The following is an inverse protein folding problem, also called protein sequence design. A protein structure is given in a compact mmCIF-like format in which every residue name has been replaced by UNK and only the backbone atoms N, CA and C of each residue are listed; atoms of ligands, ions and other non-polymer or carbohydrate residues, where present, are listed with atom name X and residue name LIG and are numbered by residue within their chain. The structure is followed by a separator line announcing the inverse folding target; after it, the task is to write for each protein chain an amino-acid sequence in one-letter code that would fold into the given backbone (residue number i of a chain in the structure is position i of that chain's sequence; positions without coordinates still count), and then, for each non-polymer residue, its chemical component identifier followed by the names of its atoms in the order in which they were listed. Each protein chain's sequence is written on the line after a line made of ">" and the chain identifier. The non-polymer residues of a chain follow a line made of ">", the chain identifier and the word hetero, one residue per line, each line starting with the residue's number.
data_IF_138467914419
#
_entry.id   IF_138467914419
#
_cell.length_a   1.000
_cell.length_b   1.000
_cell.length_c   1.000
_cell.angle_alpha   90.00
_cell.angle_beta   90.00
_cell.angle_gamma   90.00
#
_symmetry.space_group_name_H-M   'P 1'
#
loop_
_entity.id
_entity.type
_entity.pdbx_description
1 polymer ?
#
# COMPACT_ATOMS: atom_id res chain seq x y z
N UNK A 1 -12.71 7.40 -22.33
CA UNK A 1 -13.60 6.24 -21.63
C UNK A 1 -14.50 7.26 -21.16
N UNK A 2 -15.51 7.09 -20.89
CA UNK A 2 -16.80 7.79 -20.43
C UNK A 2 -17.17 7.35 -19.15
N UNK A 3 -17.17 8.50 -18.26
CA UNK A 3 -16.88 8.51 -16.72
C UNK A 3 -18.07 7.51 -15.84
N UNK A 4 -17.56 6.52 -15.29
CA UNK A 4 -18.83 5.51 -14.62
C UNK A 4 -19.44 6.90 -13.69
N UNK A 5 -20.84 6.60 -13.98
CA UNK A 5 -21.70 7.88 -13.29
C UNK A 5 -21.91 8.06 -11.28
N UNK A 6 -22.08 8.35 -10.57
CA UNK A 6 -21.79 8.64 -9.32
C UNK A 6 -23.12 7.65 -8.51
N UNK A 7 -24.11 7.45 -9.72
CA UNK A 7 -24.80 6.39 -8.93
C UNK A 7 -24.55 5.41 -9.32
N UNK A 8 -23.74 4.97 -9.91
CA UNK A 8 -23.42 3.51 -10.60
C UNK A 8 -23.18 2.34 -9.08
N UNK A 9 -24.14 1.67 -9.03
CA UNK A 9 -23.89 1.15 -7.71
C UNK A 9 -22.29 -0.07 -7.36
N UNK A 10 -21.65 0.05 -8.76
CA UNK A 10 -20.60 -0.87 -8.42
C UNK A 10 -19.02 0.68 -8.84
N UNK A 11 -19.74 1.42 -8.61
CA UNK A 11 -18.53 2.73 -9.23
C UNK A 11 -17.16 2.73 -8.37
N UNK A 12 -17.04 1.85 -6.94
CA UNK A 12 -15.73 1.96 -6.40
C UNK A 12 -15.07 0.76 -6.65
N UNK A 13 -15.62 -0.18 -6.98
CA UNK A 13 -15.04 -1.37 -7.93
C UNK A 13 -14.41 -1.38 -9.01
N UNK A 14 -15.31 -0.78 -10.27
CA UNK A 14 -15.03 -0.45 -11.46
C UNK A 14 -13.66 1.15 -11.39
N UNK A 15 -13.69 1.73 -10.23
CA UNK A 15 -12.56 2.88 -10.20
C UNK A 15 -11.89 2.08 -10.17
N UNK A 16 -11.40 0.96 -8.96
CA UNK A 16 -10.19 0.46 -8.41
C UNK A 16 -9.29 -0.47 -9.72
N UNK A 17 -10.20 -0.78 -10.49
CA UNK A 17 -10.04 -1.61 -11.56
C UNK A 17 -9.39 -0.79 -12.27
N UNK A 18 -10.22 0.44 -12.83
CA UNK A 18 -9.40 1.69 -13.48
C UNK A 18 -8.18 1.74 -12.92
N UNK A 19 -7.99 2.47 -11.60
CA UNK A 19 -6.46 2.96 -11.24
C UNK A 19 -5.53 1.31 -12.00
N UNK A 20 -6.13 -0.13 -11.84
CA UNK A 20 -4.74 -0.90 -11.61
C UNK A 20 -4.46 -1.13 -13.47
N UNK A 21 -5.78 -1.00 -13.99
CA UNK A 21 -5.04 -0.83 -15.57
C UNK A 21 -4.22 0.14 -15.82
N UNK A 22 -4.87 1.61 -15.29
CA UNK A 22 -3.48 2.77 -15.46
C UNK A 22 -1.87 2.53 -14.93
N UNK A 23 -2.08 2.22 -13.62
CA UNK A 23 -1.03 1.50 -12.91
C UNK A 23 0.00 0.44 -14.14
N UNK A 24 -0.78 -1.00 -14.18
CA UNK A 24 0.00 -1.48 -15.17
C UNK A 24 1.03 -0.97 -16.00
N UNK A 25 -0.14 0.00 -16.96
CA UNK A 25 0.20 0.60 -18.53
C UNK A 25 1.81 1.52 -17.76
N UNK A 26 1.82 1.75 -16.92
CA UNK A 26 2.47 2.53 -16.31
C UNK A 26 4.18 2.05 -15.36
N UNK A 27 3.72 0.71 -15.35
CA UNK A 27 4.76 -0.39 -15.14
C UNK A 27 5.13 -0.95 -13.81
N UNK A 28 4.25 -0.66 -13.25
CA UNK A 28 4.03 -0.39 -11.09
C UNK A 28 3.40 -1.85 -10.78
N UNK A 29 2.57 -2.85 -12.14
CA UNK A 29 2.35 -3.95 -11.52
C UNK A 29 3.34 -4.90 -12.16
N UNK A 30 2.89 -6.01 -11.73
CA UNK A 30 3.34 -7.81 -12.15
C UNK A 30 2.29 -7.52 -13.13
N UNK A 31 2.33 -8.99 -14.14
CA UNK A 31 1.26 -8.90 -14.86
C UNK A 31 0.66 -9.90 -14.23
N UNK A 32 0.73 -10.48 -13.10
CA UNK A 32 -0.19 -11.46 -12.31
C UNK A 32 -1.09 -10.48 -11.40
N UNK A 33 -0.90 -9.21 -11.24
CA UNK A 33 -1.61 -8.12 -10.33
C UNK A 33 -2.41 -8.21 -10.57
N UNK A 34 -3.12 -8.33 -11.67
CA UNK A 34 -4.64 -7.81 -12.57
C UNK A 34 -5.91 -9.32 -11.63
N UNK A 35 -4.90 -10.53 -12.10
CA UNK A 35 -5.50 -11.93 -11.73
C UNK A 35 -5.26 -11.73 -9.76
N UNK A 36 -4.72 -11.19 -9.12
CA UNK A 36 -4.64 -11.17 -7.97
C UNK A 36 -5.83 -10.21 -7.47
N UNK A 37 -6.11 -9.16 -7.91
CA UNK A 37 -7.05 -8.12 -7.75
C UNK A 37 -8.32 -8.68 -8.47
N UNK A 38 -8.86 -9.62 -9.46
CA UNK A 38 -9.75 -10.29 -9.34
C UNK A 38 -10.11 -11.50 -8.51
N UNK A 39 -8.80 -11.93 -8.07
CA UNK A 39 -9.83 -13.22 -7.13
C UNK A 39 -10.29 -12.14 -5.75
N UNK A 40 -9.50 -11.16 -5.59
CA UNK A 40 -10.02 -10.22 -4.36
C UNK A 40 -11.50 -9.71 -5.01
N UNK A 41 -11.53 -9.38 -5.48
CA UNK A 41 -12.95 -9.19 -6.11
C UNK A 41 -14.20 -9.94 -6.42
N UNK A 42 -13.59 -11.64 -6.17
CA UNK A 42 -14.69 -12.62 -6.37
C UNK A 42 -14.86 -12.84 -4.82
N UNK A 43 -14.07 -12.38 -3.66
CA UNK A 43 -14.47 -12.74 -2.72
C UNK A 43 -15.03 -11.53 -2.12
N UNK A 44 -14.94 -10.34 -2.27
CA UNK A 44 -15.06 -9.33 -2.22
C UNK A 44 -16.95 -9.37 -2.50
N UNK A 45 -17.33 -9.89 -3.44
CA UNK A 45 -18.79 -10.23 -3.94
C UNK A 45 -19.56 -11.18 -2.85
N UNK A 46 -18.60 -12.04 -2.22
CA UNK A 46 -18.85 -12.99 -1.41
C UNK A 46 -19.56 -12.55 0.02
N UNK A 47 -18.35 -11.41 0.08
CA UNK A 47 -18.61 -10.53 1.91
C UNK A 47 -19.45 -9.49 2.20
N UNK A 48 -19.98 -9.20 0.49
CA UNK A 48 -21.36 -8.46 0.54
C UNK A 48 -20.38 -7.00 0.05
N UNK A 49 -19.51 -6.82 0.15
CA UNK A 49 -18.38 -5.42 -0.43
C UNK A 49 -18.57 -4.42 0.76
N UNK A 50 -18.38 -5.21 1.63
CA UNK A 50 -18.07 -4.70 3.22
C UNK A 50 -17.34 -4.71 4.29
N UNK A 51 -16.92 -3.69 4.57
CA UNK A 51 -16.60 -4.10 6.42
C UNK A 51 -17.31 -5.06 6.90
N UNK A 52 -16.71 -6.40 7.55
CA UNK A 52 -17.67 -7.31 8.10
C UNK A 52 -17.64 -7.07 9.43
N UNK A 53 -18.31 -7.71 10.41
CA UNK A 53 -17.91 -7.24 12.08
C UNK A 53 -16.70 -8.27 12.05
N UNK A 54 -16.49 -9.35 12.11
CA UNK A 54 -14.99 -9.46 12.24
C UNK A 54 -14.05 -9.12 11.85
N UNK A 55 -13.88 -8.68 10.40
CA UNK A 55 -12.98 -7.58 9.55
C UNK A 55 -12.48 -6.68 10.72
N UNK A 56 -13.66 -5.58 11.27
CA UNK A 56 -13.82 -4.33 11.67
C UNK A 56 -13.15 -4.80 13.34
N UNK A 57 -13.31 -5.99 13.91
CA UNK A 57 -12.35 -6.34 15.16
C UNK A 57 -11.10 -6.43 15.32
N UNK A 58 -10.84 -7.34 13.85
CA UNK A 58 -9.18 -7.87 13.45
C UNK A 58 -8.69 -6.20 13.34
N UNK A 59 -9.14 -5.06 12.57
CA UNK A 59 -8.80 -4.02 12.38
C UNK A 59 -8.71 -2.99 13.76
N UNK A 60 -9.74 -3.01 14.44
CA UNK A 60 -9.23 -2.58 15.88
C UNK A 60 -7.97 -3.24 16.45
N UNK A 61 -7.88 -4.68 16.64
CA UNK A 61 -7.14 -5.46 17.15
C UNK A 61 -5.62 -5.11 16.62
N UNK A 62 -5.39 -4.91 15.22
CA UNK A 62 -4.67 -4.69 14.26
C UNK A 62 -3.73 -3.00 14.72
N UNK A 63 -4.68 -2.23 14.55
CA UNK A 63 -4.49 -0.91 15.56
C UNK A 63 -4.09 -0.64 16.27
N UNK A 64 -5.01 -1.73 17.28
CA UNK A 64 -3.89 -1.63 19.25
C UNK A 64 -2.35 -1.53 18.59
N UNK A 65 -2.11 -3.21 18.32
CA UNK A 65 -1.09 -3.72 17.93
C UNK A 65 -0.20 -3.02 17.67
N UNK A 66 -0.28 -1.62 16.78
CA UNK A 66 0.55 -1.45 16.09
C UNK A 66 1.32 0.16 16.93
N UNK A 67 0.16 0.46 17.45
CA UNK A 67 0.24 1.67 18.45
C UNK A 67 1.11 1.17 19.79
N UNK A 68 0.79 0.04 20.06
CA UNK A 68 2.09 -0.31 21.16
C UNK A 68 3.73 -1.42 20.76
N UNK A 69 3.73 -1.23 19.67
CA UNK A 69 4.73 -1.63 19.02
C UNK A 69 6.01 -1.08 19.39
N UNK A 70 6.81 -1.43 18.95
CA UNK A 70 7.98 -0.51 19.34
C UNK A 70 8.91 -0.06 18.54
N UNK A 71 8.77 -0.60 17.05
CA UNK A 71 9.30 -0.86 15.94
C UNK A 71 8.16 -1.27 14.35
N UNK A 72 7.00 -0.59 14.73
CA UNK A 72 6.16 -1.01 13.28
C UNK A 72 6.85 -0.70 12.27
N UNK A 73 6.17 -1.43 10.96
CA UNK A 73 6.83 -1.03 9.50
C UNK A 73 5.18 -1.25 8.34
N UNK A 74 5.04 -0.62 8.07
CA UNK A 74 3.95 -0.70 6.50
C UNK A 74 4.12 -1.15 5.68
N UNK A 75 4.42 -2.46 5.51
CA UNK A 75 4.90 -2.98 4.23
C UNK A 75 3.78 -2.84 3.07
N UNK A 76 4.42 -2.48 1.43
CA UNK A 76 3.68 -2.62 0.70
C UNK A 76 4.20 -2.72 -0.51
N UNK A 77 3.31 -3.30 -1.07
CA UNK A 77 3.40 -3.94 -2.57
C UNK A 77 2.93 -3.29 -3.92
N UNK A 78 3.25 -3.06 -4.84
CA UNK A 78 2.86 -2.89 -5.83
C UNK A 78 1.06 -2.53 -5.70
N UNK A 79 -0.06 -3.88 -5.67
CA UNK A 79 -0.98 -3.72 -6.00
C UNK A 79 -1.33 -2.68 -4.44
N UNK A 80 -0.93 -2.61 -3.05
CA UNK A 80 -1.41 -2.05 -1.92
C UNK A 80 -1.07 -0.50 -2.60
N UNK A 81 0.17 0.03 -3.25
CA UNK A 81 0.53 1.25 -3.53
C UNK A 81 -0.24 1.59 -3.94
N UNK A 82 -0.84 1.32 -5.47
CA UNK A 82 -1.78 1.75 -6.25
C UNK A 82 -2.85 2.30 -5.62
N UNK A 83 -3.35 1.30 -4.79
CA UNK A 83 -4.93 1.28 -3.61
C UNK A 83 -4.90 2.04 -2.82
N UNK A 84 -3.98 1.92 -2.18
CA UNK A 84 -4.36 2.57 -0.40
C UNK A 84 -2.75 2.81 -0.04
N UNK A 85 -1.78 3.61 -0.94
CA UNK A 85 -0.71 4.05 -0.92
C UNK A 85 -0.60 5.71 0.17
N UNK A 86 -1.77 6.00 -0.25
CA UNK A 86 -2.17 7.63 0.76
C UNK A 86 -2.73 7.18 2.31
N UNK A 87 -3.59 6.08 2.84
CA UNK A 87 -3.85 6.08 3.60
C UNK A 87 -2.46 5.51 4.45
N UNK A 88 -2.05 4.04 3.66
CA UNK A 88 -0.82 3.90 4.05
C UNK A 88 0.19 4.95 4.87
N UNK A 89 0.83 5.99 3.99
CA UNK A 89 1.56 7.20 4.94
C UNK A 89 0.67 7.82 5.89
N UNK A 90 -0.53 7.86 5.54
CA UNK A 90 -1.61 8.53 6.85
C UNK A 90 -1.28 7.49 8.05
N UNK A 91 -1.29 6.41 7.78
CA UNK A 91 -1.49 5.39 9.07
C UNK A 91 0.25 5.85 9.42
N UNK A 92 1.79 5.42 8.84
CA UNK A 92 2.53 5.38 9.04
C UNK A 92 2.88 7.09 9.61
N UNK A 93 1.97 7.56 9.18
CA UNK A 93 2.79 9.36 9.77
C UNK A 93 2.23 9.29 11.34
N UNK A 94 1.06 8.64 11.87
CA UNK A 94 0.25 8.57 13.06
C UNK A 94 1.28 7.96 13.71
N UNK A 95 1.69 6.51 12.96
CA UNK A 95 2.29 5.42 14.01
C UNK A 95 3.82 5.99 14.32
N UNK A 96 4.25 7.17 13.57
CA UNK A 96 5.95 7.46 13.73
C UNK A 96 6.87 6.58 12.78
N UNK A 97 6.43 5.74 11.53
CA UNK A 97 6.90 4.40 11.50
C UNK A 97 7.14 4.72 9.55
N UNK A 98 7.97 3.76 9.54
CA UNK A 98 8.27 3.97 8.06
C UNK A 98 7.64 3.01 7.45
N UNK A 99 7.19 3.37 5.72
CA UNK A 99 6.37 2.45 4.72
C UNK A 99 7.72 1.96 3.71
N UNK A 100 7.41 0.75 3.66
CA UNK A 100 8.60 -0.47 3.05
C UNK A 100 8.01 -1.00 1.88
N UNK A 101 8.85 -0.67 0.82
CA UNK A 101 8.38 -1.12 -0.77
C UNK A 101 8.97 -2.61 -0.61
N UNK A 102 7.97 -3.83 -0.35
CA UNK A 102 8.84 -5.37 -0.51
C UNK A 102 7.76 -5.56 -1.50
N UNK A 103 8.69 -6.17 -2.70
CA UNK A 103 7.60 -7.17 -3.73
C UNK A 103 8.62 -8.61 -4.16
N UNK A 104 7.50 -9.25 -4.39
CA UNK A 104 7.90 -10.68 -4.86
C UNK A 104 8.91 -10.62 -6.21
N UNK A 105 8.72 -9.84 -7.26
CA UNK A 105 9.53 -9.78 -7.94
C UNK A 105 10.12 -8.27 -8.38
N UNK A 106 11.08 -8.64 -7.60
CA UNK A 106 12.20 -7.41 -7.70
C UNK A 106 12.93 -6.88 -8.74
N UNK A 107 12.52 -5.80 -9.31
CA UNK A 107 13.83 -5.29 -10.23
C UNK A 107 13.91 -3.90 -9.59
N UNK A 108 14.79 -3.34 -10.36
CA UNK A 108 15.42 -1.48 -10.11
C UNK A 108 14.39 -0.49 -10.49
N UNK A 109 13.94 -1.03 -11.63
CA UNK A 109 13.00 -0.22 -12.04
C UNK A 109 11.65 -0.17 -11.64
N UNK A 110 11.42 -1.38 -11.24
CA UNK A 110 9.70 -1.55 -10.64
C UNK A 110 9.94 -0.77 -8.97
N UNK A 111 11.12 -1.07 -8.15
CA UNK A 111 11.22 -0.73 -7.00
C UNK A 111 11.09 1.14 -7.19
N UNK A 112 12.25 1.64 -7.92
CA UNK A 112 12.26 3.09 -8.27
C UNK A 112 10.92 3.29 -8.39
N UNK A 113 10.34 2.86 -8.81
CA UNK A 113 8.87 3.26 -9.62
C UNK A 113 7.90 3.36 -8.24
N UNK A 114 7.76 2.05 -7.86
CA UNK A 114 6.84 1.94 -6.77
C UNK A 114 7.49 3.05 -5.64
N UNK A 115 8.77 3.47 -5.02
CA UNK A 115 9.00 4.01 -3.93
C UNK A 115 8.68 5.86 -4.57
N UNK A 116 8.86 5.58 -5.82
CA UNK A 116 8.45 7.31 -6.03
C UNK A 116 7.10 7.88 -6.56
N UNK A 117 6.17 6.59 -6.97
CA UNK A 117 4.77 7.04 -6.29
C UNK A 117 4.63 7.00 -5.11
N UNK A 118 4.99 6.34 -3.81
CA UNK A 118 4.70 6.66 -2.64
C UNK A 118 5.55 8.10 -2.28
N UNK A 119 6.45 8.09 -2.60
CA UNK A 119 6.67 10.13 -2.49
C UNK A 119 6.22 11.06 -2.69
N UNK A 120 5.55 10.85 -4.59
CA UNK A 120 4.95 11.50 -4.91
C UNK A 120 3.37 11.71 -4.42
N UNK A 121 3.03 10.60 -3.55
CA UNK A 121 1.69 10.19 -2.60
C UNK A 121 2.19 11.58 -1.10
N UNK A 122 2.79 11.00 -1.20
CA UNK A 122 3.53 12.02 0.55
C UNK A 122 3.78 13.06 0.29
N UNK A 123 4.20 13.68 -0.83
CA UNK A 123 4.17 14.85 -1.49
C UNK A 123 3.13 15.66 -1.47
N UNK A 124 1.75 15.30 -2.40
CA UNK A 124 0.49 15.46 -2.41
C UNK A 124 0.15 15.44 -1.11
N UNK A 125 -0.16 14.46 -0.30
CA UNK A 125 -0.69 14.38 1.30
C UNK A 125 -0.49 15.71 1.73
N UNK A 126 0.80 15.85 1.68
CA UNK A 126 1.77 17.33 2.89
C UNK A 126 1.21 18.59 2.59
N UNK A 127 0.79 18.42 1.04
CA UNK A 127 0.43 19.81 0.76
C UNK A 127 -1.33 19.81 0.93
N UNK A 128 -2.07 19.28 0.16
CA UNK A 128 -2.97 19.21 0.39
C UNK A 128 -3.78 18.74 1.93
N UNK A 129 -2.73 18.73 3.22
CA UNK A 129 -3.20 18.46 4.61
C UNK A 129 -2.70 19.87 5.48
N UNK A 130 -4.07 20.25 6.71
CA UNK A 130 -3.52 21.27 7.34
C UNK A 130 -1.94 20.89 7.97
N UNK A 131 -1.21 22.52 8.29
CA UNK A 131 0.26 22.51 8.59
C UNK A 131 0.28 21.54 10.03
N UNK A 132 -0.39 21.34 11.02
CA UNK A 132 -0.41 20.44 12.20
C UNK A 132 0.46 19.07 11.89
N UNK A 133 -0.50 18.62 10.42
CA UNK A 133 -0.14 17.14 10.24
C UNK A 133 0.72 16.73 9.23
N UNK A 134 1.07 17.77 8.52
CA UNK A 134 2.22 18.13 7.08
C UNK A 134 3.32 17.74 7.69
N UNK A 135 3.93 18.03 8.71
CA UNK A 135 5.49 17.55 9.22
C UNK A 135 5.46 16.14 9.77
N UNK A 136 4.48 15.06 10.25
CA UNK A 136 4.60 13.84 10.45
C UNK A 136 4.22 13.31 9.36
N UNK A 137 3.51 13.92 8.03
CA UNK A 137 3.19 13.17 6.56
C UNK A 137 4.78 13.23 6.05
N UNK A 138 5.23 14.28 5.76
CA UNK A 138 6.54 14.90 5.34
C UNK A 138 7.86 13.76 5.80
N UNK A 139 7.71 13.44 7.47
CA UNK A 139 8.58 12.43 8.16
C UNK A 139 8.47 11.10 7.65
N UNK A 140 7.36 10.49 7.34
CA UNK A 140 7.15 9.55 6.64
C UNK A 140 8.35 8.95 5.94
N UNK A 141 8.86 7.78 6.04
CA UNK A 141 10.12 7.46 5.45
C UNK A 141 9.87 6.19 4.10
N UNK A 142 10.20 6.61 3.09
CA UNK A 142 9.71 5.10 2.63
C UNK A 142 11.22 4.57 1.89
N UNK A 143 10.82 3.04 2.81
CA UNK A 143 11.51 2.43 2.58
C UNK A 143 11.51 1.44 1.32
N UNK A 144 13.22 0.30 1.06
CA UNK A 144 12.77 -0.64 0.16
C UNK A 144 14.00 -0.35 -0.86
N UNK A 145 14.10 0.69 -1.35
CA UNK A 145 15.64 0.89 -2.35
C UNK A 145 16.71 0.08 -2.08
N UNK A 146 17.18 0.21 -0.49
CA UNK A 146 18.17 -0.51 -0.17
C UNK A 146 17.65 -1.99 0.11
N UNK A 147 18.49 -3.04 -0.36
CA UNK A 147 18.00 -4.48 0.54
C UNK A 147 19.34 -5.05 1.14
N UNK A 148 19.25 -4.44 2.64
CA UNK A 148 20.71 -4.89 3.38
C UNK A 148 20.04 -5.42 4.24
N UNK A 149 18.74 -6.42 4.54
CA UNK A 149 18.26 -7.04 5.31
C UNK A 149 17.54 -8.38 4.92
N UNK A 150 17.40 -9.06 5.43
CA UNK A 150 16.94 -10.69 5.28
C UNK A 150 15.60 -10.95 6.09
N UNK A 151 14.71 -11.07 5.62
CA UNK A 151 13.38 -11.70 6.41
C UNK A 151 13.89 -13.28 6.71
N UNK A 152 13.92 -13.52 8.78
CA UNK A 152 14.25 -14.62 8.73
C UNK A 152 13.23 -15.95 8.29
N UNK A 153 13.39 -17.20 7.26
CA UNK A 153 12.66 -17.86 7.48
C UNK A 153 11.87 -18.17 5.69
N UNK A 154 12.30 -16.76 5.41
CA UNK A 154 11.77 -16.42 3.62
C UNK A 154 13.34 -16.72 2.89
N UNK A 155 12.96 -17.13 1.69
CA UNK A 155 13.76 -17.33 0.52
C UNK A 155 13.44 -16.58 -0.84
N UNK A 156 14.52 -16.15 -1.57
CA UNK A 156 14.51 -15.82 -3.21
C UNK A 156 14.41 -14.43 -2.68
N UNK A 157 14.11 -13.32 -3.85
CA UNK A 157 13.79 -11.91 -3.52
C UNK A 157 13.00 -11.40 -2.63
N UNK A 158 11.82 -12.20 -2.51
CA UNK A 158 11.02 -11.64 -1.34
C UNK A 158 11.86 -11.43 0.21
N UNK A 159 12.46 -12.19 0.42
CA UNK A 159 13.08 -12.47 1.39
C UNK A 159 14.57 -11.14 1.71
N UNK A 160 14.42 -10.71 0.89
CA UNK A 160 15.25 -9.13 0.96
C UNK A 160 14.47 -8.01 1.32
N UNK A 161 14.76 -6.90 2.31
CA UNK A 161 14.10 -6.34 3.22
C UNK A 161 14.93 -5.31 2.93
N UNK A 162 14.62 -4.02 4.24
CA UNK A 162 15.69 -3.25 4.41
C UNK A 162 16.09 -3.35 6.13
N UNK A 163 17.65 -3.62 6.54
CA UNK A 163 17.71 -3.33 7.76
C UNK A 163 17.05 -2.98 8.84
N UNK A 164 16.72 -1.42 8.53
CA UNK A 164 15.82 -0.38 8.99
C UNK A 164 14.51 -0.36 9.32
N UNK A 165 14.19 -1.40 8.66
CA UNK A 165 12.48 -1.54 8.22
C UNK A 165 12.15 -2.76 9.08
N UNK A 166 11.62 -4.09 8.32
CA UNK A 166 11.22 -4.86 8.39
C UNK A 166 11.80 -5.88 9.01
N UNK A 167 13.18 -6.08 8.91
CA UNK A 167 14.94 -6.65 9.75
C UNK A 167 14.44 -6.31 11.55
#
# INVERSE_FOLDING_TARGET
>A
MTGIPDSHPRKASLMSRQRMVEASKRGLLAESAMIAHGRGEAFDYLLGERTSDSASLAIREAAARLLVSERPVISMNGNSTVLAGSEAIMIASILGCPVEVNIYYRTSERMESLIGELESLRDRLGRESPEMVRESIMGVEILGAVADGRILGLQGPRALCSSRGIE
#
